data_IF_989382122309
#
_entry.id   IF_989382122309
#
_cell.length_a   1.000
_cell.length_b   1.000
_cell.length_c   1.000
_cell.angle_alpha   90.00
_cell.angle_beta   90.00
_cell.angle_gamma   90.00
#
_symmetry.space_group_name_H-M   'P 1'
#
loop_
_entity.id
_entity.type
_entity.pdbx_description
1 polymer ?
#
# COMPACT_ATOMS: atom_id res chain seq x y z
N UNK A 1 -15.70 -3.34 13.61
CA UNK A 1 -15.20 -3.63 15.28
C UNK A 1 -13.52 -3.06 15.22
N UNK A 2 -13.81 -2.59 16.21
CA UNK A 2 -12.14 -2.56 16.11
C UNK A 2 -11.59 -3.47 17.35
N UNK A 3 -10.10 -4.29 16.63
CA UNK A 3 -9.61 -4.85 17.73
C UNK A 3 -8.65 -4.93 17.98
N UNK A 4 -7.97 -4.32 18.66
CA UNK A 4 -6.81 -3.82 19.81
C UNK A 4 -6.09 -5.33 19.98
N UNK A 5 -4.96 -5.35 19.14
CA UNK A 5 -4.19 -6.77 19.11
C UNK A 5 -2.91 -6.84 20.52
N UNK A 6 -2.45 -5.03 21.04
CA UNK A 6 -1.48 -5.05 22.05
C UNK A 6 -2.15 -5.31 23.14
N UNK A 7 -3.98 -4.52 23.76
CA UNK A 7 -3.99 -4.76 24.53
C UNK A 7 -5.40 -5.98 24.94
N UNK A 8 -5.11 -6.86 26.00
CA UNK A 8 -6.27 -7.55 26.09
C UNK A 8 -6.71 -8.60 24.95
N UNK A 9 -5.59 -9.02 24.10
CA UNK A 9 -5.92 -9.99 22.40
C UNK A 9 -6.86 -10.84 22.91
N UNK A 10 -6.51 -11.80 23.66
CA UNK A 10 -7.66 -12.54 23.52
C UNK A 10 -8.73 -12.75 24.18
N UNK A 11 -9.31 -11.65 24.88
CA UNK A 11 -10.58 -10.79 25.36
C UNK A 11 -11.41 -10.38 24.26
N UNK A 12 -10.28 -9.30 23.63
CA UNK A 12 -11.10 -9.36 21.96
C UNK A 12 -11.07 -10.17 21.35
N UNK A 13 -10.12 -10.82 20.89
CA UNK A 13 -10.38 -11.82 19.66
C UNK A 13 -11.82 -12.36 20.16
N UNK A 14 -12.13 -12.84 21.23
CA UNK A 14 -13.41 -13.52 21.25
C UNK A 14 -14.26 -13.02 21.59
N UNK A 15 -14.80 -12.14 22.31
CA UNK A 15 -15.66 -10.17 21.71
C UNK A 15 -15.89 -10.27 20.60
N UNK A 16 -14.76 -10.16 19.31
CA UNK A 16 -15.54 -9.69 18.03
C UNK A 16 -15.59 -11.63 17.71
N UNK A 17 -15.51 -12.57 17.80
CA UNK A 17 -15.66 -13.58 17.59
C UNK A 17 -17.63 -14.25 17.99
N UNK A 18 -17.83 -13.29 19.16
CA UNK A 18 -18.96 -13.47 19.63
C UNK A 18 -20.03 -12.36 18.41
N UNK A 19 -19.47 -11.42 18.60
CA UNK A 19 -20.39 -10.51 17.59
C UNK A 19 -20.16 -10.82 16.12
N UNK A 20 -19.11 -11.48 15.76
CA UNK A 20 -19.09 -11.88 14.12
C UNK A 20 -20.55 -13.37 14.24
N UNK A 21 -20.67 -14.30 15.28
CA UNK A 21 -21.94 -15.43 15.70
C UNK A 21 -23.08 -14.60 16.03
N UNK A 22 -23.30 -13.43 16.25
CA UNK A 22 -24.46 -12.65 16.66
C UNK A 22 -25.32 -12.30 15.50
N UNK A 23 -24.21 -11.48 14.49
CA UNK A 23 -24.92 -11.33 12.86
C UNK A 23 -24.92 -12.44 11.86
N UNK A 24 -25.15 -13.68 12.17
CA UNK A 24 -25.31 -14.98 11.69
C UNK A 24 -25.14 -14.91 10.11
N UNK A 25 -23.67 -14.24 9.47
CA UNK A 25 -23.32 -14.23 8.73
C UNK A 25 -23.80 -16.04 7.38
N UNK A 26 -24.08 -15.86 6.49
CA UNK A 26 -24.16 -17.43 5.90
C UNK A 26 -22.59 -17.55 5.09
N UNK A 27 -22.32 -16.62 4.78
CA UNK A 27 -20.25 -16.70 4.50
C UNK A 27 -19.34 -15.76 5.10
N UNK A 28 -18.46 -16.59 5.48
CA UNK A 28 -17.10 -15.45 5.88
C UNK A 28 -16.33 -16.07 5.00
N UNK A 29 -15.59 -14.79 4.52
CA UNK A 29 -13.89 -14.83 3.71
C UNK A 29 -13.08 -14.11 4.46
N UNK A 30 -11.83 -14.91 4.10
CA UNK A 30 -10.76 -14.77 5.38
C UNK A 30 -9.65 -14.73 3.96
N UNK A 31 -9.06 -13.85 4.23
CA UNK A 31 -8.16 -12.98 3.00
C UNK A 31 -6.51 -13.03 3.64
N UNK A 32 -7.02 -13.54 5.40
CA UNK A 32 -5.43 -13.95 6.19
C UNK A 32 -5.11 -14.92 6.01
N UNK A 33 -4.30 -15.43 6.65
CA UNK A 33 -3.23 -17.18 6.81
C UNK A 33 -2.59 -17.06 7.92
N UNK A 34 -3.13 -16.33 9.04
CA UNK A 34 -2.90 -15.91 10.63
C UNK A 34 -3.88 -16.82 11.17
N UNK A 35 -3.78 -17.41 12.30
CA UNK A 35 -4.35 -18.21 13.13
C UNK A 35 -5.37 -17.44 13.88
N UNK A 36 -5.28 -16.59 14.25
CA UNK A 36 -6.14 -15.90 14.52
C UNK A 36 -7.35 -15.00 13.86
N UNK A 37 -6.98 -15.14 12.78
CA UNK A 37 -7.85 -14.20 11.68
C UNK A 37 -8.76 -15.97 11.12
N UNK A 38 -8.00 -17.52 11.62
CA UNK A 38 -8.51 -18.92 11.09
C UNK A 38 -9.37 -19.24 12.06
N UNK A 39 -9.59 -18.64 13.32
CA UNK A 39 -10.05 -19.24 14.19
C UNK A 39 -11.31 -18.29 14.27
N UNK A 40 -11.04 -17.27 14.19
CA UNK A 40 -12.60 -16.04 13.86
C UNK A 40 -13.49 -16.83 12.23
N UNK A 41 -12.68 -17.13 11.55
CA UNK A 41 -13.25 -17.93 10.34
C UNK A 41 -13.93 -18.97 10.50
N UNK A 42 -13.56 -20.33 11.49
CA UNK A 42 -13.96 -21.61 11.66
C UNK A 42 -14.86 -21.58 12.67
N UNK A 43 -14.90 -20.52 13.40
CA UNK A 43 -16.18 -20.88 14.69
C UNK A 43 -16.78 -19.23 14.23
N UNK A 44 -16.85 -19.25 13.21
CA UNK A 44 -17.84 -17.92 13.14
C UNK A 44 -19.19 -18.05 13.21
N UNK A 45 -20.00 -19.43 13.17
CA UNK A 45 -21.08 -19.84 12.66
C UNK A 45 -21.52 -19.93 10.97
N UNK A 46 -20.91 -19.54 10.46
CA UNK A 46 -21.16 -19.82 9.11
C UNK A 46 -21.43 -20.62 8.60
N UNK A 47 -22.10 -21.28 7.51
CA UNK A 47 -22.30 -21.85 6.73
C UNK A 47 -21.29 -22.35 5.79
N UNK A 48 -20.93 -20.83 5.14
CA UNK A 48 -19.74 -20.65 4.50
C UNK A 48 -18.34 -20.82 5.37
N UNK A 49 -17.86 -21.40 5.09
CA UNK A 49 -16.40 -20.42 5.59
C UNK A 49 -15.07 -20.93 4.21
N UNK A 50 -14.92 -19.90 3.93
CA UNK A 50 -13.84 -19.79 2.67
C UNK A 50 -12.67 -19.05 3.19
N UNK A 51 -11.49 -19.47 2.88
CA UNK A 51 -9.95 -18.90 2.83
C UNK A 51 -8.71 -19.33 2.37
N UNK A 52 -7.71 -18.63 2.86
CA UNK A 52 -6.35 -19.63 2.16
C UNK A 52 -6.01 -21.29 2.84
N UNK A 53 -5.89 -21.78 1.62
CA UNK A 53 -5.06 -23.35 2.36
C UNK A 53 -3.78 -22.86 3.41
N UNK A 54 -2.87 -21.77 3.22
CA UNK A 54 -1.93 -21.62 3.94
C UNK A 54 -2.74 -20.95 5.32
N UNK A 55 -3.50 -20.85 5.73
CA UNK A 55 -4.07 -20.63 7.24
C UNK A 55 -4.07 -21.50 7.94
N UNK A 56 -3.31 -22.12 9.25
CA UNK A 56 -3.54 -22.74 9.98
C UNK A 56 -4.78 -23.72 10.09
N UNK A 57 -5.79 -23.06 10.26
CA UNK A 57 -6.82 -23.34 10.56
C UNK A 57 -8.06 -23.54 9.68
N UNK A 58 -7.22 -23.64 7.79
CA UNK A 58 -8.13 -23.97 7.05
C UNK A 58 -8.73 -25.39 7.15
N UNK A 59 -8.29 -26.56 7.55
CA UNK A 59 -8.74 -27.36 7.47
C UNK A 59 -9.77 -27.54 8.22
N UNK A 60 -11.26 -26.30 8.85
CA UNK A 60 -12.20 -26.56 9.43
C UNK A 60 -12.70 -25.17 8.36
N UNK A 61 -12.46 -24.98 7.34
CA UNK A 61 -13.27 -24.39 6.56
C UNK A 61 -14.18 -25.60 5.43
N UNK A 62 -14.85 -24.74 5.13
CA UNK A 62 -15.80 -25.30 3.79
C UNK A 62 -15.22 -25.53 2.40
N UNK A 63 -14.27 -24.55 2.35
CA UNK A 63 -13.76 -23.95 1.33
C UNK A 63 -12.62 -23.19 1.23
N UNK A 64 -11.57 -23.80 0.96
CA UNK A 64 -9.92 -23.45 1.12
C UNK A 64 -9.25 -23.62 -0.47
N UNK A 65 -8.35 -22.18 -0.62
CA UNK A 65 -8.01 -21.56 -2.13
C UNK A 65 -6.64 -21.95 -1.97
N UNK A 66 -5.86 -22.52 -2.79
CA UNK A 66 -4.33 -22.20 -2.44
C UNK A 66 -4.04 -20.46 -3.19
N UNK A 67 -2.91 -19.93 -1.81
CA UNK A 67 -2.38 -18.90 -2.15
C UNK A 67 -0.80 -19.07 -2.30
N UNK A 68 -0.22 -18.77 -3.50
CA UNK A 68 1.38 -18.59 -3.83
C UNK A 68 1.91 -17.23 -4.17
N UNK A 69 2.78 -16.74 -3.59
CA UNK A 69 3.29 -15.26 -4.18
C UNK A 69 4.57 -15.74 -5.30
N UNK A 70 4.72 -15.13 -6.06
CA UNK A 70 5.56 -14.74 -6.93
C UNK A 70 5.42 -15.80 -8.11
N UNK A 71 3.79 -16.11 -8.71
CA UNK A 71 3.52 -16.91 -9.26
C UNK A 71 3.06 -15.81 -10.76
N UNK A 72 3.59 -14.57 -10.50
CA UNK A 72 3.14 -13.82 -11.60
C UNK A 72 1.58 -13.04 -11.36
N UNK A 73 0.95 -13.68 -10.58
CA UNK A 73 -0.36 -12.90 -10.38
C UNK A 73 -0.22 -11.59 -9.46
N UNK A 74 -1.15 -10.98 -10.10
CA UNK A 74 -1.42 -9.89 -8.85
C UNK A 74 -2.49 -10.35 -7.84
N UNK A 75 -2.13 -9.82 -6.20
CA UNK A 75 -3.06 -10.51 -5.21
C UNK A 75 -4.38 -9.67 -5.53
N UNK A 76 -5.00 -9.03 -6.01
CA UNK A 76 -6.05 -8.85 -6.29
C UNK A 76 -7.13 -10.08 -7.14
N UNK A 77 -5.78 -10.64 -7.93
CA UNK A 77 -6.05 -12.11 -8.53
C UNK A 77 -6.61 -12.98 -7.87
N UNK A 78 -5.48 -13.43 -6.51
CA UNK A 78 -5.54 -14.15 -5.95
C UNK A 78 -6.60 -14.35 -4.62
N UNK A 79 -7.05 -12.88 -4.37
CA UNK A 79 -8.15 -12.90 -3.67
C UNK A 79 -9.21 -13.11 -4.59
N UNK A 80 -9.52 -12.61 -5.59
CA UNK A 80 -10.49 -13.35 -6.44
C UNK A 80 -11.03 -14.60 -6.52
N UNK A 81 -9.84 -15.49 -6.52
CA UNK A 81 -9.91 -16.96 -6.62
C UNK A 81 -10.75 -17.47 -4.85
N UNK A 82 -10.65 -16.51 -3.84
CA UNK A 82 -11.61 -16.80 -2.96
C UNK A 82 -13.07 -16.94 -2.99
N UNK A 83 -13.69 -16.43 -4.08
CA UNK A 83 -14.95 -15.78 -4.16
C UNK A 83 -15.63 -16.44 -5.84
N UNK A 84 -14.43 -17.16 -6.60
CA UNK A 84 -14.81 -17.74 -7.80
C UNK A 84 -15.94 -18.38 -7.86
N UNK A 85 -16.49 -19.50 -6.67
CA UNK A 85 -17.75 -19.90 -6.60
C UNK A 85 -18.90 -18.69 -6.26
N UNK A 86 -19.03 -17.74 -6.21
CA UNK A 86 -19.86 -16.33 -5.96
C UNK A 86 -20.39 -15.68 -6.97
N UNK A 87 -18.77 -15.64 -7.68
CA UNK A 87 -18.82 -14.52 -9.09
C UNK A 87 -18.04 -14.87 -9.79
N UNK A 88 -18.61 -14.60 -11.08
CA UNK A 88 -18.15 -14.72 -12.34
C UNK A 88 -17.41 -13.49 -13.35
N UNK A 89 -16.98 -12.73 -12.15
CA UNK A 89 -16.53 -11.68 -12.50
C UNK A 89 -15.19 -11.79 -12.83
N UNK A 90 -14.79 -11.31 -13.80
CA UNK A 90 -12.98 -10.98 -13.77
C UNK A 90 -12.55 -10.05 -13.15
N UNK A 91 -11.47 -10.19 -12.54
CA UNK A 91 -10.37 -9.40 -11.45
C UNK A 91 -10.75 -7.61 -12.19
N UNK A 92 -11.53 -6.97 -10.75
CA UNK A 92 -11.57 -5.54 -10.89
C UNK A 92 -10.62 -5.14 -10.42
N UNK A 93 -10.01 -3.87 -10.94
CA UNK A 93 -8.96 -3.20 -10.32
C UNK A 93 -10.22 -2.08 -9.19
N UNK A 94 -9.68 -2.12 -7.76
CA UNK A 94 -9.60 -1.25 -6.66
C UNK A 94 -10.06 -0.06 -7.25
N UNK A 95 -11.10 0.51 -6.26
CA UNK A 95 -11.86 2.06 -6.43
C UNK A 95 -11.91 2.51 -5.27
N UNK A 96 -11.55 3.89 -5.06
CA UNK A 96 -11.52 4.71 -4.07
C UNK A 96 -12.74 6.05 -4.79
N UNK A 97 -13.51 6.10 -3.91
CA UNK A 97 -14.80 6.97 -3.46
C UNK A 97 -14.62 8.13 -2.68
N UNK A 98 -13.71 9.35 -3.01
CA UNK A 98 -13.66 10.54 -1.94
C UNK A 98 -14.62 11.34 -1.63
N UNK A 99 -15.04 11.59 -0.55
CA UNK A 99 -16.64 12.64 -0.61
C UNK A 99 -16.29 13.75 -1.15
N UNK A 100 -17.09 14.90 -1.16
CA UNK A 100 -17.63 16.07 -1.50
C UNK A 100 -16.47 16.77 -0.44
N UNK A 101 -16.63 16.50 1.14
CA UNK A 101 -15.67 16.60 2.28
C UNK A 101 -14.35 16.67 1.92
N UNK A 102 -14.36 15.57 1.42
CA UNK A 102 -12.47 15.18 0.78
C UNK A 102 -11.76 15.88 -0.24
N UNK A 103 -12.77 16.07 -1.09
CA UNK A 103 -12.03 17.14 -2.48
C UNK A 103 -12.05 18.51 -2.56
N UNK A 104 -13.20 19.04 -1.22
CA UNK A 104 -12.96 20.16 -0.74
C UNK A 104 -11.46 20.70 -0.18
N UNK A 105 -11.50 19.84 0.78
CA UNK A 105 -10.21 19.77 1.29
C UNK A 105 -8.84 19.90 0.96
N UNK A 106 -8.79 19.53 -0.16
CA UNK A 106 -7.60 19.34 -1.47
C UNK A 106 -7.60 20.72 -2.37
N UNK A 107 -8.69 21.08 -2.90
CA UNK A 107 -9.00 21.95 -3.35
C UNK A 107 -8.24 22.72 -3.96
N UNK A 108 -7.44 23.66 -2.68
CA UNK A 108 -6.79 24.59 -2.75
C UNK A 108 -5.48 24.49 -3.02
N UNK A 109 -5.06 22.90 -3.54
CA UNK A 109 -3.66 22.25 -3.67
C UNK A 109 -3.65 22.53 -5.39
N UNK A 110 -4.87 22.27 -5.91
CA UNK A 110 -4.93 22.48 -7.24
C UNK A 110 -4.74 23.39 -8.31
N UNK A 111 -4.72 24.41 -7.56
CA UNK A 111 -4.44 25.98 -8.52
C UNK A 111 -3.49 26.29 -9.21
N UNK A 112 -2.25 24.97 -9.62
CA UNK A 112 -1.37 25.06 -10.69
C UNK A 112 -0.95 24.07 -11.10
N UNK A 113 0.07 23.18 -11.65
CA UNK A 113 0.31 21.85 -11.83
C UNK A 113 1.16 21.60 -11.07
N UNK A 114 0.98 20.24 -10.51
CA UNK A 114 2.05 19.68 -9.38
C UNK A 114 2.24 18.34 -9.53
N UNK A 115 3.35 17.75 -8.66
CA UNK A 115 3.24 16.74 -8.55
C UNK A 115 3.14 15.83 -6.69
N UNK A 116 2.86 14.89 -7.07
CA UNK A 116 2.88 14.33 -4.93
C UNK A 116 4.33 13.12 -5.24
N UNK A 117 5.00 13.27 -4.05
CA UNK A 117 5.63 12.29 -3.05
C UNK A 117 5.60 11.85 -2.58
N UNK A 118 5.92 10.41 -2.06
CA UNK A 118 5.51 9.71 -0.75
C UNK A 118 6.55 8.59 -0.64
N UNK A 119 7.70 9.43 0.05
CA UNK A 119 9.16 9.06 -0.17
C UNK A 119 9.32 8.01 1.70
N UNK A 120 8.34 7.61 2.09
CA UNK A 120 8.20 7.02 3.51
C UNK A 120 7.54 5.84 3.06
N UNK A 121 7.80 4.64 4.48
CA UNK A 121 7.09 3.47 4.18
C UNK A 121 8.05 2.92 5.67
N UNK A 122 6.58 1.58 5.93
CA UNK A 122 6.89 1.38 7.28
C UNK A 122 8.41 0.55 7.43
N UNK A 123 8.76 -0.17 6.13
CA UNK A 123 9.96 -1.19 5.98
C UNK A 123 10.99 -0.14 5.34
N UNK A 124 11.92 0.11 6.38
CA UNK A 124 13.73 0.68 5.43
C UNK A 124 14.20 0.58 4.54
N UNK A 125 13.86 -0.43 4.39
CA UNK A 125 14.81 -1.21 3.07
C UNK A 125 13.42 -0.84 1.89
N UNK A 126 12.48 -0.64 2.39
CA UNK A 126 11.33 -0.12 0.87
C UNK A 126 11.63 1.26 0.54
N UNK A 127 11.82 2.34 1.30
CA UNK A 127 12.46 3.56 1.01
C UNK A 127 13.42 3.79 -0.06
N UNK A 128 13.29 4.43 -0.85
CA UNK A 128 14.16 4.67 -1.25
C UNK A 128 15.00 5.93 -0.74
N UNK A 129 16.49 6.30 -1.52
CA UNK A 129 17.32 6.91 -0.15
C UNK A 129 16.66 7.99 0.17
N UNK A 130 16.68 9.11 0.72
CA UNK A 130 16.47 10.54 1.01
C UNK A 130 16.92 11.66 -0.15
N UNK A 131 18.43 10.89 -0.44
CA UNK A 131 19.29 11.53 -1.30
C UNK A 131 18.85 11.67 -2.76
N UNK A 132 18.18 10.50 -3.20
CA UNK A 132 18.11 10.59 -4.52
C UNK A 132 16.51 11.05 -4.39
N UNK A 133 15.37 11.31 -2.83
CA UNK A 133 14.31 11.94 -3.18
C UNK A 133 14.30 13.39 -3.54
N UNK A 134 15.65 13.75 -2.90
CA UNK A 134 16.21 15.17 -2.82
C UNK A 134 16.55 15.80 -4.32
N UNK A 135 17.34 15.03 -5.27
CA UNK A 135 17.91 14.92 -6.33
C UNK A 135 16.08 14.98 -7.49
N UNK A 136 15.69 13.83 -7.21
CA UNK A 136 14.33 14.23 -7.48
C UNK A 136 13.75 15.47 -7.60
N UNK A 137 13.24 15.91 -7.00
CA UNK A 137 12.84 17.52 -6.54
C UNK A 137 13.61 18.52 -7.28
N UNK A 138 15.12 18.13 -7.01
CA UNK A 138 15.94 19.16 -7.81
C UNK A 138 15.68 19.12 -9.15
N UNK A 139 15.94 18.15 -9.53
CA UNK A 139 15.67 17.92 -11.39
C UNK A 139 14.16 18.44 -11.67
N UNK A 140 13.29 17.82 -10.74
CA UNK A 140 11.77 18.47 -11.19
C UNK A 140 11.51 19.92 -11.49
N UNK A 141 12.00 20.50 -10.42
CA UNK A 141 11.90 22.05 -10.10
C UNK A 141 12.85 22.73 -11.54
N UNK A 142 13.79 22.47 -11.77
CA UNK A 142 14.75 22.83 -12.94
C UNK A 142 13.94 22.38 -14.21
N UNK A 143 13.29 21.47 -14.65
CA UNK A 143 12.54 21.06 -15.36
C UNK A 143 11.30 21.49 -15.40
N UNK A 144 10.93 21.77 -14.44
CA UNK A 144 9.18 22.82 -14.69
C UNK A 144 9.43 23.53 -13.13
N UNK A 145 9.76 24.66 -13.49
CA UNK A 145 10.00 26.10 -12.21
C UNK A 145 8.71 26.56 -11.53
N UNK A 146 7.50 25.74 -12.75
CA UNK A 146 6.18 26.93 -11.94
C UNK A 146 5.41 25.08 -11.33
N UNK A 147 5.87 24.52 -11.52
CA UNK A 147 5.40 22.90 -11.06
C UNK A 147 5.46 23.06 -8.92
N UNK A 148 4.04 22.52 -8.63
CA UNK A 148 4.44 22.75 -6.99
C UNK A 148 4.51 21.18 -6.70
N UNK A 149 5.54 20.67 -5.84
CA UNK A 149 5.58 19.47 -5.31
C UNK A 149 5.00 19.25 -3.64
N UNK A 150 4.10 18.18 -4.05
CA UNK A 150 3.44 17.74 -2.51
C UNK A 150 3.81 16.58 -1.61
N UNK A 151 4.80 16.87 -0.39
CA UNK A 151 5.53 15.38 0.28
C UNK A 151 4.55 15.20 0.85
N UNK A 152 3.29 13.54 0.74
CA UNK A 152 2.70 12.82 1.17
C UNK A 152 3.20 12.07 1.95
N UNK A 153 2.34 11.40 3.25
CA UNK A 153 2.85 10.69 4.20
C UNK A 153 1.87 10.32 5.42
N UNK A 154 2.64 9.74 6.27
CA UNK A 154 1.77 9.26 7.70
C UNK A 154 2.19 11.04 8.51
N UNK A 155 1.60 10.63 9.76
CA UNK A 155 2.17 11.86 10.80
C UNK A 155 3.68 10.70 11.53
N UNK A 156 4.58 9.59 11.53
CA UNK A 156 5.46 9.40 11.94
C UNK A 156 6.34 9.33 10.81
N UNK A 157 5.81 10.33 9.38
CA UNK A 157 7.02 10.24 8.05
C UNK A 157 7.31 11.60 8.37
N UNK A 158 6.82 12.69 9.34
CA UNK A 158 6.83 13.81 8.96
C UNK A 158 8.09 14.77 9.27
N UNK A 159 8.99 13.99 9.52
CA UNK A 159 10.77 14.45 9.95
C UNK A 159 11.06 13.91 8.69
N UNK A 160 10.72 13.42 7.76
CA UNK A 160 11.56 12.75 6.52
C UNK A 160 10.77 14.20 5.63
N UNK A 161 9.74 14.41 5.27
CA UNK A 161 8.69 15.30 4.69
C UNK A 161 9.14 16.32 4.82
N UNK A 162 9.62 16.88 5.99
CA UNK A 162 10.24 18.25 6.80
C UNK A 162 11.52 18.17 5.88
N UNK A 163 12.38 17.40 6.32
CA UNK A 163 14.12 17.36 5.69
C UNK A 163 14.18 17.70 4.31
N UNK A 164 13.39 16.59 3.59
CA UNK A 164 13.19 17.17 2.16
C UNK A 164 12.77 18.41 1.66
N UNK A 165 12.04 18.78 2.07
CA UNK A 165 11.29 20.35 2.37
C UNK A 165 12.46 21.51 2.49
N UNK A 166 12.63 21.53 3.61
CA UNK A 166 13.89 22.00 3.84
C UNK A 166 15.35 21.90 2.37
N UNK A 167 15.77 20.45 2.09
CA UNK A 167 16.49 20.61 1.47
C UNK A 167 16.54 21.33 0.09
N UNK A 168 15.18 21.28 0.08
CA UNK A 168 14.91 21.69 -1.61
C UNK A 168 15.13 23.19 -1.54
N UNK A 169 15.04 23.79 -0.43
CA UNK A 169 15.35 25.46 -0.79
C UNK A 169 13.96 26.36 -1.74
N UNK A 170 12.87 25.84 -1.72
CA UNK A 170 11.95 26.35 -2.79
C UNK A 170 10.48 26.00 -1.93
N UNK A 171 9.48 27.13 -1.80
CA UNK A 171 8.63 27.30 -1.66
C UNK A 171 7.55 26.77 -2.05
N UNK A 172 7.51 25.84 -3.39
CA UNK A 172 7.10 25.34 -4.10
C UNK A 172 7.14 23.88 -3.99
N UNK A 173 7.93 23.73 -2.52
CA UNK A 173 8.21 22.08 -2.03
C UNK A 173 7.32 22.05 -0.36
N UNK A 174 5.72 21.34 -0.14
CA UNK A 174 5.08 21.82 0.48
C UNK A 174 5.04 20.62 1.57
N UNK A 175 4.69 19.95 2.40
CA UNK A 175 4.23 19.05 3.54
C UNK A 175 3.65 18.53 3.66
N UNK A 176 2.92 17.89 3.03
CA UNK A 176 1.62 17.26 3.57
C UNK A 176 0.99 16.09 4.65
N UNK A 177 2.49 15.57 5.12
CA UNK A 177 2.56 14.27 6.04
C UNK A 177 2.01 14.97 7.08
N UNK A 178 0.87 13.74 7.62
CA UNK A 178 0.26 14.05 8.30
C UNK A 178 -1.10 14.27 8.37
N UNK A 179 -0.86 15.60 7.71
CA UNK A 179 -2.01 16.81 7.08
C UNK A 179 -3.57 16.20 6.61
N UNK A 180 -3.12 15.29 5.84
CA UNK A 180 -4.43 14.46 4.48
C UNK A 180 -5.19 13.41 5.54
N UNK A 181 -6.22 13.11 5.14
CA UNK A 181 -6.65 11.69 5.20
C UNK A 181 -6.25 10.88 4.11
N UNK A 182 -6.64 9.67 4.15
CA UNK A 182 -6.34 8.96 3.51
C UNK A 182 -7.38 9.18 1.86
N UNK A 183 -8.18 9.22 1.85
CA UNK A 183 -9.22 9.32 0.93
C UNK A 183 -8.93 11.03 0.51
N UNK A 184 -8.53 11.94 1.30
CA UNK A 184 -8.01 13.46 0.82
C UNK A 184 -6.77 13.42 0.19
N UNK A 185 -5.87 12.66 0.30
CA UNK A 185 -4.29 12.40 0.11
C UNK A 185 -5.01 11.35 -1.59
N UNK A 186 -5.59 10.31 -1.34
CA UNK A 186 -6.20 9.62 -2.79
C UNK A 186 -7.03 10.32 -3.43
N UNK A 187 -7.75 11.70 -3.40
CA UNK A 187 -7.62 12.43 -4.49
C UNK A 187 -7.34 13.36 -4.61
N UNK A 188 -5.96 14.19 -4.54
CA UNK A 188 -5.07 14.72 -4.42
C UNK A 188 -3.96 14.36 -5.17
N UNK A 189 -3.74 12.72 -5.02
CA UNK A 189 -3.25 11.93 -5.92
C UNK A 189 -3.63 11.64 -7.37
N UNK A 190 -5.09 11.63 -7.43
CA UNK A 190 -5.93 11.60 -8.67
C UNK A 190 -5.91 13.10 -9.81
N UNK A 191 -5.04 13.80 -8.98
CA UNK A 191 -5.52 14.82 -10.06
C UNK A 191 -3.98 15.30 -10.50
N UNK A 192 -2.98 15.40 -9.63
CA UNK A 192 -1.50 14.81 -9.90
C UNK A 192 -0.81 14.74 -11.38
N UNK A 193 -0.40 15.52 -11.80
CA UNK A 193 0.38 15.40 -13.30
C UNK A 193 1.25 13.54 -12.67
N UNK A 194 1.91 13.93 -12.24
CA UNK A 194 2.36 12.20 -11.34
C UNK A 194 2.78 11.98 -10.19
N UNK A 195 2.51 10.78 -9.95
CA UNK A 195 2.72 10.56 -8.27
C UNK A 195 4.45 9.40 -8.31
N UNK A 196 5.06 10.08 -7.41
CA UNK A 196 6.31 9.07 -7.25
C UNK A 196 6.53 8.65 -5.79
N UNK A 197 6.21 7.40 -5.72
CA UNK A 197 5.90 6.40 -4.46
C UNK A 197 6.79 5.30 -4.39
N UNK A 198 7.47 4.80 -3.30
CA UNK A 198 7.56 3.58 -3.01
C UNK A 198 6.71 2.11 -2.94
N UNK A 199 7.22 0.95 -3.32
CA UNK A 199 6.21 -0.02 -2.87
C UNK A 199 5.98 0.09 -0.78
N UNK A 200 4.49 0.71 -0.64
CA UNK A 200 3.82 0.94 0.49
C UNK A 200 2.63 1.56 -0.41
N UNK A 201 1.93 1.94 0.92
CA UNK A 201 0.37 2.49 0.52
C UNK A 201 0.01 3.52 -0.20
N UNK A 202 0.67 4.30 -0.32
CA UNK A 202 0.45 5.38 -1.45
C UNK A 202 0.40 4.60 -3.01
N UNK A 203 0.96 3.89 -3.20
CA UNK A 203 0.95 2.74 -4.41
C UNK A 203 -0.37 2.68 -4.51
N UNK A 204 -0.84 1.85 -3.54
CA UNK A 204 -2.17 1.75 -3.98
C UNK A 204 -3.26 2.44 -3.91
N UNK A 205 -3.23 3.78 -3.14
CA UNK A 205 -4.24 4.50 -3.57
C UNK A 205 -4.03 5.43 -4.81
N UNK A 206 -3.08 5.66 -5.55
CA UNK A 206 -2.70 6.19 -6.86
C UNK A 206 -3.79 5.14 -7.60
N UNK A 207 -3.14 3.64 -7.29
CA UNK A 207 -3.89 2.63 -8.38
C UNK A 207 -5.29 2.47 -8.09
N UNK A 208 -6.12 2.53 -6.90
CA UNK A 208 -7.34 3.04 -6.96
C UNK A 208 -7.92 3.53 -7.51
N UNK A 209 -7.71 4.96 -7.49
CA UNK A 209 -7.50 6.22 -8.26
C UNK A 209 -7.31 6.53 -9.74
N UNK A 210 -6.49 5.28 -10.37
CA UNK A 210 -6.43 5.31 -11.43
C UNK A 210 -5.46 6.36 -11.91
N UNK A 211 -4.47 7.08 -11.01
CA UNK A 211 -3.92 8.16 -11.02
C UNK A 211 -2.05 7.80 -11.96
N UNK A 212 -1.72 8.67 -12.47
CA UNK A 212 -0.35 8.81 -13.12
C UNK A 212 0.87 8.52 -11.70
N UNK A 213 1.52 6.95 -11.99
CA UNK A 213 2.11 7.03 -11.32
C UNK A 213 3.43 6.18 -11.59
N UNK A 214 4.66 6.33 -10.89
CA UNK A 214 5.70 6.15 -10.99
C UNK A 214 6.54 5.05 -9.59
N UNK A 215 6.72 4.10 -9.72
CA UNK A 215 6.64 3.21 -8.21
C UNK A 215 8.37 2.34 -8.09
N UNK A 216 8.91 2.74 -7.10
CA UNK A 216 10.33 2.66 -6.73
C UNK A 216 10.24 1.61 -5.84
N UNK A 217 10.87 0.25 -6.65
CA UNK A 217 10.81 -0.89 -5.63
C UNK A 217 12.45 -1.01 -5.04
N UNK A 218 12.70 -0.75 -4.23
CA UNK A 218 13.53 -1.31 -3.11
C UNK A 218 14.09 -2.60 -3.12
N UNK A 219 13.78 -3.34 -1.92
CA UNK A 219 14.18 -4.61 -1.43
C UNK A 219 13.06 -5.63 -2.02
N UNK A 220 12.54 -5.36 -2.23
CA UNK A 220 11.01 -5.62 -3.17
C UNK A 220 10.78 -6.21 -4.66
N UNK A 221 10.39 -6.57 -5.00
CA UNK A 221 10.03 -6.97 -6.81
C UNK A 221 8.37 -6.86 -6.96
N UNK A 222 7.44 -6.53 -7.98
CA UNK A 222 6.51 -6.20 -8.41
C UNK A 222 5.86 -7.50 -8.83
N UNK A 223 6.62 -8.73 -8.96
CA UNK A 223 6.39 -9.91 -9.14
C UNK A 223 5.63 -10.65 -7.97
N UNK A 224 5.73 -10.19 -6.68
CA UNK A 224 5.26 -10.64 -5.59
C UNK A 224 3.84 -10.35 -5.84
N UNK A 225 2.83 -9.37 -6.67
CA UNK A 225 1.88 -9.35 -6.89
C UNK A 225 1.21 -8.39 -6.29
N UNK A 226 2.55 -6.73 -5.86
CA UNK A 226 2.08 -5.59 -5.81
C UNK A 226 2.20 -4.34 -6.28
N UNK A 227 2.18 -4.52 -7.80
CA UNK A 227 2.66 -3.76 -8.74
C UNK A 227 1.75 -2.44 -8.71
N UNK A 228 1.72 -1.35 -9.31
CA UNK A 228 0.79 -0.21 -9.49
C UNK A 228 -0.37 -1.05 -10.78
N UNK A 229 -1.52 -0.35 -10.66
CA UNK A 229 -2.36 -0.99 -11.37
C UNK A 229 -3.03 0.13 -12.28
N UNK A 230 -2.33 1.59 -11.86
CA UNK A 230 -3.07 2.75 -12.84
C UNK A 230 -2.71 2.34 -14.33
N UNK A 231 -3.65 3.03 -15.23
CA UNK A 231 -3.10 2.94 -16.72
C UNK A 231 -2.06 3.99 -16.88
N UNK A 232 -1.55 4.82 -16.87
CA UNK A 232 -0.37 5.29 -16.48
C UNK A 232 0.63 4.76 -15.78
N UNK A 233 1.71 3.98 -15.65
CA UNK A 233 1.98 3.68 -14.32
C UNK A 233 3.24 3.08 -15.04
N UNK A 234 4.17 3.52 -14.05
CA UNK A 234 5.75 3.22 -14.56
C UNK A 234 6.34 2.25 -13.00
N UNK A 235 6.96 1.17 -13.18
CA UNK A 235 8.03 0.80 -12.34
C UNK A 235 9.12 0.97 -12.03
N UNK A 236 10.24 1.09 -11.60
CA UNK A 236 11.26 1.58 -11.33
C UNK A 236 12.24 0.42 -10.10
N UNK A 237 13.29 -0.22 -10.95
CA UNK A 237 14.05 -1.33 -10.41
C UNK A 237 15.30 -1.10 -10.49
N UNK A 238 15.90 -1.59 -9.49
CA UNK A 238 17.68 -1.65 -9.27
C UNK A 238 17.96 -2.73 -10.77
N UNK A 239 18.97 -1.95 -11.76
CA UNK A 239 19.09 -2.67 -13.23
C UNK A 239 19.85 -4.22 -13.30
N UNK A 240 20.79 -3.95 -11.90
CA UNK A 240 21.53 -5.05 -11.97
C UNK A 240 21.03 -5.85 -11.33
N UNK A 241 21.21 -6.96 -11.39
CA UNK A 241 20.66 -8.71 -10.69
C UNK A 241 21.51 -8.10 -9.49
N UNK A 242 21.17 -8.71 -8.39
CA UNK A 242 21.56 -8.66 -7.36
C UNK A 242 21.01 -10.39 -5.99
N UNK A 243 22.44 -10.80 -6.01
CA UNK A 243 21.65 -12.04 -5.85
C UNK A 243 21.07 -12.28 -4.61
N UNK A 244 20.57 -10.74 -3.05
CA UNK A 244 20.35 -10.63 -1.92
C UNK A 244 18.92 -9.95 -2.18
N UNK A 245 18.32 -9.87 -3.29
CA UNK A 245 17.20 -9.61 -3.67
C UNK A 245 16.20 -10.51 -4.60
N UNK A 246 15.35 -10.84 -4.02
CA UNK A 246 14.23 -9.95 -3.07
C UNK A 246 14.82 -10.32 -1.67
N UNK A 247 14.46 -9.31 -0.63
CA UNK A 247 14.92 -9.34 1.08
C UNK A 247 13.72 -9.62 1.75
N UNK A 248 12.62 -10.87 0.96
CA UNK A 248 11.69 -11.16 1.32
C UNK A 248 10.63 -10.46 1.11
N UNK A 249 9.32 -10.75 2.00
CA UNK A 249 7.98 -10.88 1.18
C UNK A 249 7.63 -8.82 1.31
N UNK A 250 8.23 -8.66 2.63
CA UNK A 250 7.77 -7.24 3.63
C UNK A 250 8.87 -6.06 3.72
N UNK A 251 9.98 -6.31 3.03
CA UNK A 251 11.22 -5.52 3.71
C UNK A 251 11.42 -5.69 5.11
N UNK A 252 12.65 -5.09 5.08
CA UNK A 252 13.52 -4.82 6.93
C UNK A 252 13.57 -3.67 7.41
N UNK A 253 13.68 -3.91 8.91
CA UNK A 253 14.02 -2.08 9.39
C UNK A 253 15.69 -1.42 8.72
N UNK A 254 16.01 -2.46 8.25
CA UNK A 254 18.14 -2.42 7.86
C UNK A 254 17.88 -3.19 6.70
N UNK A 255 19.02 -2.97 5.73
CA UNK A 255 19.93 -4.13 4.78
C UNK A 255 20.57 -5.16 5.65
N UNK A 256 20.57 -6.22 5.62
CA UNK A 256 21.15 -7.05 6.37
C UNK A 256 22.86 -7.20 5.98
N UNK A 257 22.59 -6.74 4.51
CA UNK A 257 24.09 -6.55 4.51
C UNK A 257 24.85 -5.14 4.42
N UNK A 258 24.27 -4.28 4.77
CA UNK A 258 24.65 -3.01 4.97
C UNK A 258 24.71 -1.72 3.87
N UNK A 259 25.11 -2.41 2.42
CA UNK A 259 25.20 -1.78 1.44
C UNK A 259 24.06 -1.53 0.71
N UNK A 260 23.12 -1.71 0.89
CA UNK A 260 21.65 -1.03 0.24
C UNK A 260 21.48 -0.91 -1.15
N UNK A 261 22.31 -1.37 -1.88
CA UNK A 261 22.63 -1.10 -3.52
C UNK A 261 21.58 -1.51 -4.25
N UNK A 262 20.29 -2.32 -3.85
CA UNK A 262 18.88 -2.30 -4.47
C UNK A 262 17.91 -0.54 -4.41
N UNK A 263 18.46 -0.14 -3.36
CA UNK A 263 18.13 1.25 -3.46
C UNK A 263 18.80 2.51 -3.94
N UNK A 264 19.72 2.24 -3.77
CA UNK A 264 21.64 3.46 -3.86
C UNK A 264 21.62 3.32 -5.25
N UNK A 265 21.49 2.07 -6.26
CA UNK A 265 22.04 2.03 -7.89
C UNK A 265 20.71 2.29 -8.34
N UNK A 266 19.14 2.52 -7.86
CA UNK A 266 18.06 3.08 -8.60
C UNK A 266 18.41 4.62 -9.41
#
# INVERSE_FOLDING_TARGET
>A
INWDKKKAKWKNLFRLLFSIRKERYDTVINLQRFASTGLLTAFSGAKERIGFKKNPLSFLFSHSVKHEIGDGRHEIERNNDLIANLSNSASIAPRLYPTETDKKAVIGFMDSPYICLAPGSVWATKMWPEERWSELIRLHLKKYPDHRIFLLGAPSENNLCERLKLASNSNLVTSLSGKLSLLQSAELMRNAQMNYVNDSAPLHLASAMNAPVTAVFCSTIPAFGFGPLSKKSKTIEVKNKLECRPCGLHGKKSCPLGHFNCGNEI
#
